data_IF_396962825212
#
_entry.id   IF_396962825212
#
_cell.length_a   1.000
_cell.length_b   1.000
_cell.length_c   1.000
_cell.angle_alpha   90.00
_cell.angle_beta   90.00
_cell.angle_gamma   90.00
#
_symmetry.space_group_name_H-M   'P 1'
#
loop_
_entity.id
_entity.type
_entity.pdbx_description
1 polymer ?
#
# COMPACT_ATOMS: atom_id res chain seq x y z
N UNK A 1 14.34 7.90 2.46
CA UNK A 1 12.89 7.93 3.49
C UNK A 1 13.05 7.31 4.48
N UNK A 2 12.70 7.92 5.22
CA UNK A 2 13.36 7.01 7.03
C UNK A 2 11.99 6.13 7.38
N UNK A 3 12.14 5.55 8.58
CA UNK A 3 11.81 4.51 9.00
C UNK A 3 9.98 5.09 9.89
N UNK A 4 9.90 6.09 9.63
CA UNK A 4 8.46 6.84 9.85
C UNK A 4 7.64 7.07 8.70
N UNK A 5 7.80 6.38 7.72
CA UNK A 5 6.92 7.06 6.59
C UNK A 5 6.53 5.56 6.46
N UNK A 6 7.06 4.48 7.12
CA UNK A 6 6.13 3.33 7.04
C UNK A 6 5.30 3.06 8.13
N UNK A 7 5.15 3.78 9.53
CA UNK A 7 3.97 4.27 10.42
C UNK A 7 2.86 5.29 9.92
N UNK A 8 3.09 5.74 8.28
CA UNK A 8 2.00 6.82 8.07
C UNK A 8 0.47 6.12 7.36
N UNK A 9 -0.18 6.45 8.39
CA UNK A 9 -1.27 6.42 7.90
C UNK A 9 -2.27 6.72 7.19
N UNK A 10 -3.04 6.50 6.08
CA UNK A 10 -3.67 7.45 5.21
C UNK A 10 -5.41 7.48 5.69
N UNK A 11 -5.59 8.12 7.02
CA UNK A 11 -6.94 8.36 7.71
C UNK A 11 -8.06 8.96 6.51
N UNK A 12 -8.85 7.82 5.70
CA UNK A 12 -10.13 7.93 4.79
C UNK A 12 -11.26 8.41 5.97
N UNK A 13 -11.79 9.52 5.59
CA UNK A 13 -13.13 10.50 6.09
C UNK A 13 -14.15 9.76 5.21
N UNK A 14 -14.89 9.18 4.89
CA UNK A 14 -16.20 8.56 4.27
C UNK A 14 -17.33 9.70 4.61
N UNK A 15 -17.96 10.45 3.65
CA UNK A 15 -19.32 11.38 4.05
C UNK A 15 -20.21 10.85 2.96
N UNK A 16 -20.93 10.52 3.32
CA UNK A 16 -22.20 10.02 2.54
C UNK A 16 -23.38 11.68 2.47
N UNK A 17 -23.58 11.88 0.89
CA UNK A 17 -24.08 13.65 0.78
C UNK A 17 -25.43 12.67 0.20
N UNK A 18 -26.39 13.90 0.57
CA UNK A 18 -27.72 14.04 0.05
C UNK A 18 -28.21 15.14 -0.59
N UNK A 19 -28.59 15.11 -1.54
CA UNK A 19 -29.22 16.59 -2.08
C UNK A 19 -27.59 17.31 -2.06
N UNK A 20 -26.18 17.11 -2.57
CA UNK A 20 -25.10 17.67 -1.96
C UNK A 20 -24.66 18.08 -0.28
N UNK A 21 -25.64 18.23 0.18
CA UNK A 21 -25.75 18.44 1.85
C UNK A 21 -24.99 16.97 2.26
N UNK A 22 -24.18 17.19 3.53
CA UNK A 22 -23.62 16.15 4.02
C UNK A 22 -24.26 15.39 5.06
N UNK A 23 -25.09 14.08 5.02
CA UNK A 23 -25.80 13.47 6.01
C UNK A 23 -24.73 12.79 6.61
N UNK A 24 -24.17 11.85 6.24
CA UNK A 24 -23.67 10.71 7.30
C UNK A 24 -21.89 10.62 7.19
N UNK A 25 -21.12 10.77 8.06
CA UNK A 25 -19.88 10.33 8.54
C UNK A 25 -19.46 9.70 9.36
N UNK A 26 -18.49 8.98 9.85
CA UNK A 26 -17.94 8.13 10.90
C UNK A 26 -18.73 8.77 12.28
N UNK A 27 -18.60 9.98 13.04
CA UNK A 27 -19.05 10.63 14.07
C UNK A 27 -20.34 10.46 14.12
N UNK A 28 -21.75 10.85 13.25
CA UNK A 28 -23.06 10.41 13.00
C UNK A 28 -23.07 8.92 12.70
N UNK A 29 -22.47 8.11 12.14
CA UNK A 29 -22.64 6.73 11.85
C UNK A 29 -22.65 6.20 13.69
N UNK A 30 -21.88 6.46 14.05
CA UNK A 30 -21.50 6.22 15.27
C UNK A 30 -22.38 5.95 16.38
N UNK A 31 -23.00 7.16 16.34
CA UNK A 31 -24.10 7.65 16.83
C UNK A 31 -25.27 7.28 17.47
N UNK A 32 -25.86 6.92 15.64
CA UNK A 32 -27.13 5.76 15.36
C UNK A 32 -26.38 4.19 15.99
N UNK A 33 -25.07 4.50 15.92
CA UNK A 33 -24.89 2.50 16.08
C UNK A 33 -25.12 1.96 17.62
N UNK A 34 -24.61 3.78 18.30
CA UNK A 34 -24.96 3.64 19.67
C UNK A 34 -26.65 3.70 20.25
N UNK A 35 -27.14 4.28 19.50
CA UNK A 35 -28.62 4.63 20.14
C UNK A 35 -29.18 3.04 19.55
N UNK A 36 -28.71 2.92 18.30
CA UNK A 36 -29.53 1.51 17.93
C UNK A 36 -29.24 0.11 19.30
N UNK A 37 -27.94 -0.02 19.69
CA UNK A 37 -27.15 -0.80 20.85
C UNK A 37 -28.20 -0.45 22.05
N UNK A 38 -28.25 0.93 22.53
CA UNK A 38 -28.44 1.22 23.76
C UNK A 38 -30.07 1.32 24.03
N UNK A 39 -30.77 1.33 22.86
CA UNK A 39 -31.95 1.56 23.13
C UNK A 39 -31.81 3.20 23.69
N UNK A 40 -31.07 3.78 23.70
CA UNK A 40 -31.51 5.45 24.58
C UNK A 40 -30.20 6.64 24.01
N UNK A 41 -31.10 7.50 23.50
CA UNK A 41 -30.27 8.62 23.07
C UNK A 41 -29.33 9.33 23.79
N UNK A 42 -29.60 9.38 25.23
CA UNK A 42 -29.06 9.91 26.17
C UNK A 42 -27.64 9.16 26.48
N UNK A 43 -28.11 7.62 26.56
CA UNK A 43 -26.99 6.86 26.74
C UNK A 43 -25.78 6.46 25.76
N UNK A 44 -26.41 6.49 24.81
CA UNK A 44 -25.48 6.85 23.63
C UNK A 44 -24.54 7.85 23.63
N UNK A 45 -25.08 9.16 24.23
CA UNK A 45 -24.68 10.25 23.93
C UNK A 45 -23.34 10.75 25.00
N UNK A 46 -23.80 9.67 26.23
CA UNK A 46 -22.99 9.77 27.16
C UNK A 46 -21.61 8.80 26.97
N UNK A 47 -22.05 7.94 26.65
CA UNK A 47 -20.95 6.44 26.14
C UNK A 47 -20.29 6.96 25.10
N UNK A 48 -20.52 8.37 24.20
CA UNK A 48 -19.43 9.02 23.02
C UNK A 48 -18.85 10.43 23.92
N UNK A 49 -19.53 10.81 25.13
CA UNK A 49 -18.36 11.34 25.53
C UNK A 49 -18.92 13.16 25.49
N UNK A 50 -20.05 13.48 24.46
CA UNK A 50 -21.13 14.48 24.66
C UNK A 50 -22.94 14.61 24.59
N UNK A 51 -23.00 16.06 24.90
CA UNK A 51 -24.13 16.92 25.91
C UNK A 51 -25.33 15.82 24.86
N UNK A 52 -26.66 15.67 25.67
CA UNK A 52 -27.56 15.33 24.76
C UNK A 52 -28.38 16.06 23.92
N UNK A 53 -27.68 17.51 24.08
CA UNK A 53 -28.52 18.51 23.35
C UNK A 53 -27.40 18.48 21.99
N UNK A 54 -26.25 18.01 21.99
CA UNK A 54 -25.33 18.28 20.77
C UNK A 54 -25.79 16.69 19.86
N UNK A 55 -26.34 15.72 20.50
CA UNK A 55 -26.69 13.99 20.05
C UNK A 55 -28.30 14.51 19.55
N UNK A 56 -28.78 15.00 20.10
CA UNK A 56 -30.53 15.22 19.38
C UNK A 56 -29.85 16.21 18.31
N UNK A 57 -29.24 17.39 18.45
CA UNK A 57 -29.30 18.24 17.26
C UNK A 57 -28.74 17.57 16.32
N UNK A 58 -27.74 16.60 16.21
CA UNK A 58 -27.21 15.81 15.23
C UNK A 58 -27.92 14.85 14.29
N UNK A 59 -29.04 14.20 15.21
CA UNK A 59 -30.38 13.37 14.27
C UNK A 59 -30.70 14.57 13.69
N UNK A 60 -31.47 15.91 14.63
CA UNK A 60 -32.01 16.33 13.88
C UNK A 60 -31.67 17.50 12.65
N UNK A 61 -30.29 17.59 12.73
CA UNK A 61 -29.75 18.13 10.79
C UNK A 61 -29.52 16.92 9.91
N UNK A 62 -29.41 15.78 10.25
CA UNK A 62 -29.57 14.36 9.78
C UNK A 62 -30.97 14.45 9.15
N UNK A 63 -32.16 14.38 9.59
CA UNK A 63 -33.33 14.52 9.84
C UNK A 63 -33.55 15.46 9.15
N UNK A 64 -33.64 16.46 8.74
CA UNK A 64 -34.02 17.65 8.33
C UNK A 64 -33.21 17.84 6.66
N UNK A 65 -31.96 17.17 6.80
CA UNK A 65 -31.22 17.21 5.18
C UNK A 65 -32.35 16.05 4.31
N UNK A 66 -32.92 14.96 4.97
CA UNK A 66 -33.11 13.47 4.82
C UNK A 66 -34.86 14.33 4.59
N UNK A 67 -35.42 14.99 5.10
CA UNK A 67 -36.87 15.48 5.44
C UNK A 67 -37.52 14.09 5.34
N UNK A 68 -36.87 13.36 6.74
CA UNK A 68 -37.67 11.60 6.90
C UNK A 68 -36.71 11.93 8.50
N UNK A 69 -37.71 10.89 9.56
CA UNK A 69 -37.42 10.52 10.57
C UNK A 69 -36.67 9.09 10.47
N UNK A 70 -35.17 9.41 11.32
CA UNK A 70 -34.43 8.15 11.33
C UNK A 70 -34.29 7.78 12.54
N UNK A 71 -34.62 7.87 14.07
CA UNK A 71 -34.97 7.91 15.48
C UNK A 71 -35.93 8.15 15.65
N UNK A 72 -37.02 7.13 16.12
CA UNK A 72 -37.93 7.04 16.99
C UNK A 72 -37.74 7.63 18.39
N UNK A 73 -38.62 8.32 19.24
CA UNK A 73 -38.27 8.11 20.88
C UNK A 73 -40.08 8.51 21.24
N UNK A 74 -40.18 7.18 22.42
CA UNK A 74 -41.20 7.14 23.28
C UNK A 74 -40.81 8.09 24.16
N UNK A 75 -41.61 8.97 24.21
CA UNK A 75 -41.44 9.62 26.27
C UNK A 75 -42.27 8.55 26.98
N UNK A 76 -41.07 7.63 27.59
CA UNK A 76 -41.76 7.06 28.82
C UNK A 76 -41.54 7.71 30.22
N UNK A 77 -43.29 8.01 31.00
CA UNK A 77 -43.71 8.43 32.19
C UNK A 77 -42.78 8.06 33.61
N UNK A 78 -41.26 7.74 33.31
CA UNK A 78 -40.50 6.88 34.44
C UNK A 78 -39.15 7.35 34.44
N UNK A 79 -38.97 8.24 33.14
CA UNK A 79 -37.91 9.26 33.08
C UNK A 79 -36.76 8.42 32.24
N UNK A 80 -37.41 7.32 31.68
CA UNK A 80 -35.97 6.51 30.86
C UNK A 80 -37.16 6.98 29.20
N UNK A 81 -36.61 7.84 28.27
CA UNK A 81 -37.21 7.89 27.05
C UNK A 81 -36.55 6.82 26.56
N UNK A 82 -37.18 6.04 25.51
CA UNK A 82 -36.50 4.66 24.69
C UNK A 82 -36.32 5.72 23.19
N UNK A 83 -35.44 5.69 22.70
CA UNK A 83 -35.25 6.09 21.32
C UNK A 83 -34.61 4.68 20.73
N UNK A 84 -35.12 4.62 19.44
CA UNK A 84 -35.06 3.55 18.31
C UNK A 84 -34.70 4.09 16.90
N UNK A 85 -33.85 3.27 16.39
CA UNK A 85 -33.37 3.52 14.57
C UNK A 85 -34.58 3.59 14.23
N UNK A 86 -35.28 4.13 12.85
CA UNK A 86 -36.35 3.85 12.36
C UNK A 86 -36.35 3.00 10.71
N UNK A 87 -36.48 2.44 10.42
CA UNK A 87 -36.64 1.64 9.40
C UNK A 87 -35.43 2.50 8.01
N UNK A 88 -36.00 3.81 8.20
CA UNK A 88 -34.88 4.44 7.06
C UNK A 88 -33.38 4.64 8.31
N UNK A 89 -33.73 4.87 9.52
CA UNK A 89 -32.19 5.25 10.20
C UNK A 89 -31.37 4.15 9.91
N UNK A 90 -32.34 2.43 10.13
CA UNK A 90 -31.43 1.70 10.06
C UNK A 90 -31.18 1.69 8.29
N UNK A 91 -31.50 1.70 7.49
CA UNK A 91 -31.41 1.76 6.19
C UNK A 91 -30.35 2.84 5.89
N UNK A 92 -30.20 3.72 6.09
CA UNK A 92 -28.72 5.32 6.12
C UNK A 92 -27.73 4.39 6.64
N UNK A 93 -27.84 3.79 7.71
CA UNK A 93 -26.79 3.32 8.61
C UNK A 93 -26.17 1.88 7.78
N UNK A 94 -27.10 0.89 7.35
CA UNK A 94 -26.60 -0.03 6.61
C UNK A 94 -25.87 0.75 5.10
N UNK A 95 -25.95 1.82 4.84
CA UNK A 95 -25.81 2.02 3.82
C UNK A 95 -24.42 2.46 3.75
N UNK A 96 -24.42 3.86 4.96
CA UNK A 96 -22.56 4.43 5.16
C UNK A 96 -22.48 2.48 5.43
N UNK A 97 -22.06 1.80 5.99
CA UNK A 97 -21.37 0.77 6.87
C UNK A 97 -21.43 0.16 5.85
N UNK A 98 -21.50 -0.40 4.81
CA UNK A 98 -21.76 -1.17 3.37
C UNK A 98 -20.53 -0.58 2.22
N UNK A 99 -20.47 1.06 2.16
CA UNK A 99 -19.81 1.64 1.22
C UNK A 99 -18.84 1.87 1.99
N UNK A 100 -18.40 2.24 3.03
CA UNK A 100 -17.29 2.46 4.11
C UNK A 100 -16.37 0.75 4.34
N UNK A 101 -17.17 -0.38 4.12
CA UNK A 101 -16.70 -1.73 4.44
C UNK A 101 -16.02 -1.50 2.96
N UNK A 102 -16.35 -1.46 1.90
CA UNK A 102 -16.15 -1.52 0.61
C UNK A 102 -14.88 -0.47 0.55
N UNK A 103 -14.56 1.05 0.83
CA UNK A 103 -13.49 1.94 0.33
C UNK A 103 -12.69 1.01 1.79
N UNK A 104 -12.88 0.63 2.66
CA UNK A 104 -11.23 -0.28 3.19
C UNK A 104 -11.12 -1.51 2.76
N UNK A 105 -11.69 -1.97 1.98
CA UNK A 105 -11.13 -3.30 1.45
C UNK A 105 -10.96 -2.84 0.31
N UNK A 106 -10.96 -1.59 -0.34
CA UNK A 106 -10.51 -0.79 -1.86
C UNK A 106 -9.22 -0.56 -1.29
N UNK A 107 -9.21 0.05 -0.37
CA UNK A 107 -7.53 0.23 0.26
C UNK A 107 -6.37 -0.69 0.25
N UNK A 108 -6.91 -1.88 0.93
CA UNK A 108 -6.14 -2.91 1.00
C UNK A 108 -5.82 -3.23 -0.26
N UNK A 109 -6.56 -3.28 -1.11
CA UNK A 109 -6.47 -4.21 -2.14
C UNK A 109 -5.52 -3.11 -3.40
N UNK A 110 -5.46 -1.96 -3.02
CA UNK A 110 -5.25 -0.92 -3.76
C UNK A 110 -3.73 -0.65 -3.68
N UNK A 111 -3.52 -0.76 -2.24
CA UNK A 111 -1.88 -0.01 -1.69
C UNK A 111 -1.63 -0.90 -0.89
N UNK A 112 -1.71 -2.49 -0.53
CA UNK A 112 -0.96 -3.75 -0.40
C UNK A 112 -1.01 -4.59 -1.49
N UNK A 113 -0.22 -4.23 -2.46
CA UNK A 113 0.12 -5.73 -3.85
C UNK A 113 1.96 -4.91 -3.35
N UNK A 114 2.46 -6.34 -3.69
CA UNK A 114 3.84 -6.78 -3.72
C UNK A 114 4.18 -5.40 -5.23
N UNK A 115 5.34 -5.04 -5.05
CA UNK A 115 6.11 -4.28 -5.97
C UNK A 115 6.67 -5.21 -6.83
N UNK A 116 7.28 -4.67 -8.24
CA UNK A 116 7.61 -5.72 -9.11
C UNK A 116 8.53 -5.12 -9.75
N UNK A 117 10.18 -5.75 -9.50
CA UNK A 117 11.17 -5.65 -9.88
C UNK A 117 11.91 -6.27 -11.00
N UNK A 118 12.63 -6.20 -11.07
CA UNK A 118 13.80 -7.23 -12.01
C UNK A 118 15.14 -7.11 -12.04
N UNK A 119 16.36 -7.83 -12.00
CA UNK A 119 17.73 -8.08 -11.83
C UNK A 119 18.04 -9.01 -12.96
N UNK A 120 19.27 -8.32 -13.11
CA UNK A 120 20.10 -9.21 -14.40
C UNK A 120 21.44 -9.69 -13.71
N UNK A 121 21.64 -10.57 -14.54
CA UNK A 121 23.16 -11.11 -14.61
C UNK A 121 23.92 -11.68 -15.67
N UNK A 122 24.95 -10.76 -15.81
CA UNK A 122 26.15 -10.90 -16.75
C UNK A 122 27.03 -11.48 -16.14
N UNK A 123 28.18 -12.12 -17.05
CA UNK A 123 29.60 -12.51 -17.10
C UNK A 123 30.26 -11.65 -17.89
N UNK A 124 31.48 -10.93 -17.69
CA UNK A 124 31.99 -10.37 -18.76
C UNK A 124 33.57 -11.39 -18.56
N UNK A 125 34.24 -11.99 -19.44
CA UNK A 125 35.55 -12.56 -19.24
C UNK A 125 35.50 -13.22 -17.77
N UNK A 126 34.50 -14.11 -17.46
CA UNK A 126 34.68 -14.87 -15.93
C UNK A 126 34.26 -13.35 -14.44
N UNK A 127 34.05 -12.36 -14.77
CA UNK A 127 33.66 -11.29 -14.13
C UNK A 127 32.58 -11.20 -14.17
N UNK A 128 31.84 -11.26 -12.83
CA UNK A 128 30.04 -10.61 -13.06
C UNK A 128 30.24 -8.94 -13.17
N UNK A 129 29.08 -8.71 -13.78
CA UNK A 129 28.82 -6.97 -13.68
C UNK A 129 27.92 -6.76 -12.41
N UNK A 130 28.17 -5.92 -11.81
CA UNK A 130 27.37 -5.43 -10.33
C UNK A 130 27.45 -3.95 -10.17
N UNK A 131 26.48 -2.95 -9.64
CA UNK A 131 26.62 -1.87 -9.28
C UNK A 131 26.46 -1.50 -8.42
N UNK A 132 27.54 -0.67 -7.90
CA UNK A 132 27.48 0.01 -6.55
C UNK A 132 26.49 1.05 -6.37
N UNK A 133 25.53 0.90 -5.20
CA UNK A 133 24.28 1.89 -4.61
C UNK A 133 24.71 3.28 -4.14
N UNK A 134 24.22 4.28 -4.80
CA UNK A 134 24.62 5.51 -4.50
C UNK A 134 23.75 5.91 -3.91
N UNK A 135 22.70 5.35 -3.10
CA UNK A 135 21.06 5.69 -2.73
C UNK A 135 20.78 4.67 -1.26
N UNK A 136 19.75 4.89 -0.22
CA UNK A 136 19.72 4.00 0.64
C UNK A 136 18.44 3.35 0.22
N UNK A 137 17.70 1.77 0.33
CA UNK A 137 18.66 1.24 1.77
C UNK A 137 20.07 0.96 0.95
N UNK A 138 20.85 0.57 1.56
CA UNK A 138 22.33 -0.30 1.49
C UNK A 138 23.48 0.83 0.52
N UNK A 139 23.07 2.18 0.49
CA UNK A 139 24.24 3.02 0.48
C UNK A 139 26.05 2.06 -0.30
N UNK A 140 26.37 2.62 -0.75
CA UNK A 140 27.72 2.17 -0.68
C UNK A 140 27.86 0.36 -0.86
N UNK A 141 26.89 -0.40 -0.71
CA UNK A 141 26.77 -2.09 -0.73
C UNK A 141 26.80 -1.97 -2.69
N UNK A 142 27.43 -2.84 -3.10
CA UNK A 142 27.12 -4.15 -4.27
C UNK A 142 25.78 -4.43 -4.83
N UNK A 143 25.28 -4.49 -5.64
CA UNK A 143 23.54 -5.07 -6.03
C UNK A 143 23.90 -5.53 -7.84
N UNK A 144 22.97 -6.74 -7.88
CA UNK A 144 22.68 -6.80 -9.19
C UNK A 144 22.34 -5.48 -9.99
N UNK A 145 22.57 -5.13 -11.37
CA UNK A 145 22.06 -3.70 -11.90
C UNK A 145 20.71 -4.49 -12.37
N UNK A 146 19.08 -3.93 -12.06
CA UNK A 146 18.04 -3.58 -11.61
C UNK A 146 16.91 -2.56 -10.93
N UNK A 147 15.88 -3.00 -11.48
CA UNK A 147 15.06 -1.81 -11.07
C UNK A 147 12.91 -2.62 -10.92
N UNK A 148 12.58 -1.47 -10.81
CA UNK A 148 11.22 -1.55 -10.86
C UNK A 148 10.84 -1.20 -13.08
N UNK A 149 9.59 -2.24 -12.47
CA UNK A 149 9.00 -2.27 -14.24
C UNK A 149 7.53 -1.48 -13.83
N UNK A 150 7.71 -0.78 -15.23
CA UNK A 150 6.72 0.52 -15.62
C UNK A 150 5.33 -0.43 -15.92
N UNK A 151 4.53 0.52 -15.22
CA UNK A 151 3.00 0.53 -15.91
C UNK A 151 3.16 0.29 -17.58
N UNK A 152 2.92 -1.43 -17.58
CA UNK A 152 2.59 -1.60 -18.91
C UNK A 152 3.64 -2.34 -19.92
N UNK A 153 4.57 -2.19 -19.02
CA UNK A 153 6.07 -2.94 -19.50
C UNK A 153 6.28 -4.47 -19.00
N UNK A 154 6.85 -4.61 -19.79
CA UNK A 154 7.29 -6.39 -20.03
C UNK A 154 8.27 -6.34 -18.95
N UNK A 155 8.61 -7.58 -18.51
CA UNK A 155 9.66 -8.46 -17.39
C UNK A 155 10.84 -7.33 -18.20
N UNK A 156 10.80 -8.51 -19.58
CA UNK A 156 11.74 -8.15 -20.30
C UNK A 156 12.55 -7.41 -20.87
N UNK A 157 11.69 -6.29 -21.35
CA UNK A 157 11.78 -4.97 -21.69
C UNK A 157 12.56 -4.31 -20.29
N UNK A 158 11.50 -4.24 -19.13
CA UNK A 158 12.28 -3.92 -18.15
C UNK A 158 13.77 -3.66 -17.65
N UNK A 159 14.21 -5.34 -17.88
CA UNK A 159 15.20 -5.57 -17.57
C UNK A 159 16.49 -5.45 -17.98
N UNK A 160 16.62 -5.41 -19.71
CA UNK A 160 17.38 -5.12 -20.82
C UNK A 160 17.70 -2.91 -20.41
N UNK A 161 16.68 -2.41 -20.18
CA UNK A 161 16.22 -1.08 -20.17
C UNK A 161 16.90 -1.02 -18.73
N UNK A 162 17.04 -1.36 -17.47
CA UNK A 162 17.42 -1.27 -16.18
C UNK A 162 18.77 -1.62 -16.36
N UNK A 163 19.70 -2.37 -17.05
CA UNK A 163 20.60 -3.19 -16.96
C UNK A 163 21.51 -2.18 -18.04
N UNK A 164 20.61 -1.47 -19.13
CA UNK A 164 21.64 -0.62 -19.98
C UNK A 164 21.71 0.90 -18.85
N UNK A 165 20.59 0.97 -18.47
CA UNK A 165 20.87 2.80 -17.85
C UNK A 165 21.54 2.39 -16.72
N UNK A 166 21.58 1.47 -16.14
CA UNK A 166 22.58 1.39 -14.83
C UNK A 166 24.58 1.23 -15.16
N UNK A 167 24.31 0.40 -16.26
CA UNK A 167 25.64 -0.06 -16.87
C UNK A 167 26.21 0.33 -17.75
N UNK A 168 25.61 0.90 -18.93
CA UNK A 168 25.88 1.25 -20.49
C UNK A 168 26.00 0.03 -20.96
N UNK A 169 25.58 -1.32 -20.97
CA UNK A 169 25.75 -2.55 -21.47
C UNK A 169 24.55 -2.39 -22.27
N UNK A 170 25.18 -3.42 -23.19
CA UNK A 170 23.63 -3.58 -23.97
C UNK A 170 23.67 -5.22 -24.23
N UNK A 171 22.84 -5.79 -23.90
CA UNK A 171 22.45 -6.46 -23.48
C UNK A 171 21.15 -8.18 -24.57
N UNK A 172 21.12 -8.77 -24.28
CA UNK A 172 20.13 -9.50 -24.63
C UNK A 172 19.96 -11.01 -23.37
N UNK A 173 18.37 -11.74 -23.19
CA UNK A 173 18.45 -12.31 -22.21
C UNK A 173 18.51 -14.01 -22.77
N UNK A 174 19.13 -14.27 -21.86
CA UNK A 174 19.52 -15.66 -22.13
C UNK A 174 18.42 -16.99 -21.62
N UNK A 175 18.33 -16.29 -20.24
CA UNK A 175 16.87 -17.32 -19.44
C UNK A 175 16.84 -16.48 -18.40
N UNK A 176 15.08 -16.82 -17.78
CA UNK A 176 14.98 -16.60 -16.63
C UNK A 176 15.55 -17.32 -15.62
N UNK A 177 16.32 -16.93 -14.47
CA UNK A 177 16.99 -17.46 -13.61
C UNK A 177 16.19 -18.07 -12.63
N UNK A 178 14.99 -16.86 -12.16
CA UNK A 178 13.97 -17.32 -10.95
C UNK A 178 13.14 -16.15 -10.94
N UNK A 179 12.32 -16.74 -9.68
CA UNK A 179 11.43 -15.34 -9.44
C UNK A 179 11.70 -15.36 -7.54
N UNK A 180 12.00 -14.22 -7.47
CA UNK A 180 12.21 -14.00 -5.76
C UNK A 180 11.39 -13.31 -4.83
N UNK A 181 10.90 -13.91 -4.23
CA UNK A 181 9.34 -13.17 -3.83
C UNK A 181 9.29 -13.39 -2.22
N UNK A 182 10.61 -13.61 -1.31
CA UNK A 182 10.53 -13.10 -0.11
C UNK A 182 9.61 -11.81 0.48
N UNK A 183 8.67 -11.52 1.33
CA UNK A 183 8.11 -10.40 1.65
C UNK A 183 9.01 -9.40 2.49
N UNK A 184 9.86 -9.96 3.46
CA UNK A 184 11.20 -9.60 4.15
C UNK A 184 12.51 -9.05 3.01
N UNK A 185 12.26 -9.57 1.97
CA UNK A 185 13.92 -9.49 0.79
C UNK A 185 14.34 -8.00 0.40
N UNK A 186 13.25 -7.03 0.81
CA UNK A 186 13.49 -5.57 0.73
C UNK A 186 12.67 -4.92 2.11
N UNK A 187 13.68 -3.65 2.63
CA UNK A 187 13.45 -3.45 3.88
C UNK A 187 12.38 -2.46 3.23
N UNK A 188 12.20 -1.76 2.18
CA UNK A 188 11.13 -1.01 1.27
C UNK A 188 9.70 -1.20 1.58
N UNK A 189 9.48 -2.46 1.48
CA UNK A 189 8.42 -3.18 1.43
C UNK A 189 7.97 -4.63 0.83
N UNK A 190 6.99 -4.92 0.40
CA UNK A 190 6.83 -6.72 -0.39
C UNK A 190 7.30 -5.82 -1.80
N UNK A 191 8.16 -6.99 -1.96
CA UNK A 191 8.86 -6.63 -3.52
C UNK A 191 8.80 -7.91 -3.68
N UNK A 192 8.87 -8.74 -5.32
CA UNK A 192 8.63 -9.60 -6.00
C UNK A 192 9.82 -8.96 -7.04
N UNK A 193 11.20 -9.68 -7.60
CA UNK A 193 12.33 -9.58 -8.40
C UNK A 193 12.05 -10.99 -9.30
N UNK A 194 11.85 -10.70 -10.71
CA UNK A 194 12.17 -11.52 -11.81
C UNK A 194 13.77 -11.36 -12.09
N UNK A 195 14.67 -12.48 -12.15
CA UNK A 195 15.27 -12.68 -12.24
C UNK A 195 16.05 -12.96 -13.28
N UNK A 196 17.27 -12.09 -14.58
CA UNK A 196 17.73 -12.74 -15.84
C UNK A 196 18.71 -13.01 -15.84
N UNK A 197 19.11 -13.99 -16.68
CA UNK A 197 20.78 -14.28 -17.20
C UNK A 197 20.78 -13.58 -18.53
N UNK A 198 21.54 -12.58 -18.77
CA UNK A 198 21.65 -11.85 -19.91
C UNK A 198 23.55 -11.82 -20.33
N UNK A 199 23.43 -11.80 -21.56
CA UNK A 199 24.38 -11.72 -22.47
C UNK A 199 24.23 -10.80 -23.08
N UNK A 200 26.07 -9.77 -22.62
CA UNK A 200 26.76 -8.94 -23.06
C UNK A 200 26.66 -9.29 -24.63
N UNK A 201 26.11 -7.71 -25.46
CA UNK A 201 26.10 -8.11 -26.92
C UNK A 201 26.98 -6.98 -27.11
N UNK A 202 27.53 -5.69 -26.51
CA UNK A 202 27.46 -4.36 -26.77
C UNK A 202 28.16 -3.09 -25.56
N UNK A 203 28.04 -2.39 -25.73
CA UNK A 203 28.21 -0.83 -25.20
C UNK A 203 29.64 -1.01 -24.06
N UNK A 204 29.83 -0.03 -23.32
CA UNK A 204 31.01 0.41 -22.70
C UNK A 204 30.38 0.53 -21.36
N UNK A 205 31.02 -0.06 -20.53
CA UNK A 205 30.91 0.26 -18.65
C UNK A 205 30.85 1.65 -18.15
N UNK A 206 29.68 1.70 -17.88
CA UNK A 206 29.32 3.69 -16.96
C UNK A 206 28.57 3.81 -16.28
N UNK A 207 28.74 4.80 -15.30
CA UNK A 207 28.23 4.90 -14.50
C UNK A 207 26.68 5.58 -14.64
N UNK A 208 26.13 5.42 -13.31
CA UNK A 208 24.13 6.44 -14.00
C UNK A 208 24.06 7.09 -12.65
N UNK A 209 23.35 8.00 -12.36
CA UNK A 209 22.96 8.69 -11.42
C UNK A 209 23.03 8.40 -10.11
N UNK A 210 22.56 6.98 -10.03
CA UNK A 210 21.90 6.00 -9.01
C UNK A 210 22.48 5.12 -8.65
N UNK A 211 23.69 4.86 -9.49
CA UNK A 211 24.78 3.12 -9.64
C UNK A 211 26.27 3.44 -9.85
N UNK A 212 26.92 3.25 -9.41
CA UNK A 212 28.58 2.67 -10.10
C UNK A 212 28.59 1.91 -10.49
N UNK A 213 28.96 1.25 -11.85
CA UNK A 213 29.03 -0.38 -12.69
C UNK A 213 30.81 -0.85 -12.30
N UNK A 214 30.90 -2.03 -12.21
CA UNK A 214 32.20 -2.50 -12.12
C UNK A 214 31.89 -4.36 -12.65
N UNK A 215 33.28 -4.72 -12.77
CA UNK A 215 33.59 -5.97 -13.01
C UNK A 215 34.01 -6.38 -11.62
N UNK A 216 33.39 -7.42 -11.22
CA UNK A 216 34.12 -8.04 -10.19
C UNK A 216 34.37 -9.54 -10.39
N UNK A 217 35.03 -9.82 -9.41
CA UNK A 217 35.36 -11.74 -9.74
C UNK A 217 34.55 -12.31 -9.06
N UNK A 218 33.81 -13.70 -10.32
CA UNK A 218 32.99 -13.83 -8.89
C UNK A 218 33.68 -14.80 -7.78
N UNK A 219 34.96 -15.47 -7.92
CA UNK A 219 35.96 -15.49 -6.64
C UNK A 219 36.15 -14.40 -5.14
N UNK A 220 35.91 -13.45 -5.55
CA UNK A 220 35.66 -12.34 -4.70
C UNK A 220 34.61 -11.54 -4.64
N UNK A 221 33.18 -11.82 -4.36
CA UNK A 221 32.20 -10.87 -4.53
C UNK A 221 31.87 -10.77 -3.33
N UNK A 222 31.85 -9.21 -3.12
CA UNK A 222 31.36 -8.44 -1.79
C UNK A 222 30.30 -8.66 -0.95
N UNK A 223 30.13 -8.49 0.14
CA UNK A 223 28.51 -8.35 0.45
C UNK A 223 27.73 -8.07 -0.42
N UNK A 224 26.63 -8.39 -0.91
CA UNK A 224 25.22 -7.62 -2.06
C UNK A 224 24.74 -7.02 -0.87
N UNK A 225 23.72 -6.33 -1.43
CA UNK A 225 22.74 -5.72 -1.17
C UNK A 225 21.18 -6.32 -1.06
N UNK A 226 20.12 -6.71 -0.09
CA UNK A 226 19.10 -7.24 0.00
C UNK A 226 19.56 -8.63 -0.17
N UNK A 227 18.36 -9.43 -0.95
CA UNK A 227 18.73 -11.25 -0.78
C UNK A 227 19.62 -10.90 -1.95
N UNK A 228 20.52 -10.03 -2.74
CA UNK A 228 21.38 -10.41 -3.98
C UNK A 228 22.17 -11.53 -4.22
N UNK A 229 23.11 -11.95 -2.81
CA UNK A 229 23.89 -13.06 -2.13
C UNK A 229 23.36 -14.54 -2.63
N UNK A 230 22.15 -14.77 -2.57
CA UNK A 230 21.12 -16.09 -2.48
C UNK A 230 20.83 -16.15 -4.14
N UNK A 231 20.46 -15.17 -4.71
CA UNK A 231 20.40 -15.09 -5.90
C UNK A 231 21.98 -15.29 -6.65
N UNK A 232 22.77 -14.88 -6.39
CA UNK A 232 24.21 -14.71 -7.38
C UNK A 232 24.83 -16.27 -6.56
N UNK A 233 23.98 -16.81 -5.56
CA UNK A 233 24.45 -17.97 -5.15
C UNK A 233 24.00 -19.35 -5.93
N UNK A 234 22.51 -19.07 -6.28
CA UNK A 234 21.59 -20.01 -6.99
C UNK A 234 21.86 -19.66 -8.44
N UNK A 235 22.99 -18.25 -9.31
CA UNK A 235 23.46 -18.79 -10.47
C UNK A 235 24.18 -19.07 -10.77
N UNK A 236 25.59 -19.34 -9.51
CA UNK A 236 26.82 -20.30 -9.60
C UNK A 236 26.39 -21.68 -9.65
N UNK A 237 25.24 -21.92 -8.85
CA UNK A 237 24.98 -23.32 -8.72
C UNK A 237 24.62 -24.02 -10.56
N UNK A 238 24.18 -23.40 -11.25
CA UNK A 238 23.21 -24.00 -12.49
C UNK A 238 24.22 -23.66 -13.81
#
# INVERSE_FOLDING_TARGET
MGEDTKSMEFDYRPVLRFRGKSVMGEGRARLLREIDRTGSLSTAAKNMGMSYRHAWGTVQHMEDILSEKIVASERGGSGRGQSALTEAGKRLLMAFDSRNDLLMKAHDSLFKKPNLTVDGIALIKGKIVLVRRKQEPFKDRYALPGGFVEYGEKLENAVVREFREETGLETRIERLLGVYSDPARDPRGHTVSAVFVMKVMGGSLTDSEETAAELISVKKIPKLAFDHDKIVADFLRK
#
